data_IF_085633717866
#
_entry.id   IF_085633717866
#
_cell.length_a   1.000
_cell.length_b   1.000
_cell.length_c   1.000
_cell.angle_alpha   90.00
_cell.angle_beta   90.00
_cell.angle_gamma   90.00
#
_symmetry.space_group_name_H-M   'P 1'
#
loop_
_entity.id
_entity.type
_entity.pdbx_description
1 polymer ?
#
# COMPACT_ATOMS: atom_id res chain seq x y z
N UNK A 1 -15.67 4.80 -27.28
CA UNK A 1 -14.34 5.13 -26.15
C UNK A 1 -14.47 4.62 -24.65
N UNK A 2 -14.29 3.32 -24.16
CA UNK A 2 -13.94 3.41 -22.99
C UNK A 2 -13.79 4.31 -22.33
N UNK A 3 -14.84 4.63 -21.65
CA UNK A 3 -14.45 6.13 -20.27
C UNK A 3 -13.52 5.85 -19.43
N UNK A 4 -12.17 6.36 -19.35
CA UNK A 4 -11.24 6.02 -18.62
C UNK A 4 -11.33 7.32 -17.30
N UNK A 5 -11.08 7.01 -15.71
CA UNK A 5 -10.82 7.74 -14.62
C UNK A 5 -9.63 7.77 -14.08
N UNK A 6 -9.03 9.00 -13.35
CA UNK A 6 -8.27 8.89 -13.26
C UNK A 6 -7.90 8.31 -11.79
N UNK A 7 -6.64 7.88 -11.39
CA UNK A 7 -6.33 6.94 -10.30
C UNK A 7 -4.96 7.61 -9.76
N UNK A 8 -5.01 7.50 -8.50
CA UNK A 8 -3.76 7.21 -8.08
C UNK A 8 -2.91 6.32 -7.12
N UNK A 9 -1.69 6.21 -6.93
CA UNK A 9 -1.19 5.33 -6.65
C UNK A 9 0.29 5.18 -5.43
N UNK A 10 0.42 4.82 -5.24
CA UNK A 10 1.81 4.35 -4.09
C UNK A 10 2.02 2.99 -3.58
N UNK A 11 3.53 3.08 -3.83
CA UNK A 11 3.82 1.54 -3.41
C UNK A 11 4.09 1.66 -1.89
N UNK A 12 3.93 0.53 -1.77
CA UNK A 12 4.19 -0.03 -0.11
C UNK A 12 5.49 -0.79 0.13
N UNK A 13 6.45 -0.32 0.77
CA UNK A 13 8.49 -0.64 0.78
C UNK A 13 8.16 -0.94 2.50
N UNK A 14 8.71 -2.05 2.01
CA UNK A 14 9.09 -3.08 3.40
C UNK A 14 10.85 -2.17 3.56
N UNK A 15 10.83 -1.54 4.51
CA UNK A 15 12.69 -1.20 4.79
C UNK A 15 13.01 -2.02 6.24
N UNK A 16 13.68 -3.11 6.04
CA UNK A 16 13.85 -4.08 7.43
C UNK A 16 14.60 -3.19 8.22
N UNK A 17 15.46 -2.71 8.06
CA UNK A 17 16.14 -1.91 8.54
C UNK A 17 15.88 0.02 8.64
N UNK A 18 15.34 0.49 9.31
CA UNK A 18 15.34 2.11 8.95
C UNK A 18 16.23 2.97 8.43
N UNK A 19 17.47 2.58 9.48
CA UNK A 19 18.78 3.57 9.72
C UNK A 19 19.66 2.65 8.25
N UNK A 20 19.41 2.17 7.88
CA UNK A 20 20.03 1.85 6.70
C UNK A 20 19.45 2.04 5.00
N UNK A 21 17.97 2.44 5.25
CA UNK A 21 16.98 2.62 3.83
C UNK A 21 17.24 1.16 2.91
N UNK A 22 17.71 -0.21 3.14
CA UNK A 22 17.60 -0.78 2.10
C UNK A 22 15.79 -1.02 2.09
N UNK A 23 15.54 -0.88 0.94
CA UNK A 23 14.06 -1.69 0.70
C UNK A 23 13.61 -2.12 -0.69
N UNK A 24 12.60 -3.03 -0.65
CA UNK A 24 11.69 -3.64 -1.92
C UNK A 24 10.34 -3.05 -1.24
N UNK A 25 9.26 -3.56 -2.66
CA UNK A 25 8.18 -3.26 -2.69
C UNK A 25 7.49 -4.72 -2.08
N UNK A 26 6.23 -4.19 -1.18
CA UNK A 26 5.68 -5.60 -0.70
C UNK A 26 4.00 -5.60 -0.94
N UNK A 27 3.87 -4.17 -1.85
CA UNK A 27 2.50 -3.91 -1.65
C UNK A 27 2.11 -2.52 -2.86
N UNK A 28 0.98 -2.61 -3.35
CA UNK A 28 0.41 -0.96 -3.72
C UNK A 28 -0.95 -0.75 -3.05
N UNK A 29 -1.10 0.59 -2.89
CA UNK A 29 -1.82 1.45 -2.17
C UNK A 29 -2.76 2.15 -4.01
N UNK A 30 -4.00 1.59 -4.13
CA UNK A 30 -4.63 2.37 -4.90
C UNK A 30 -5.80 3.75 -4.52
N UNK A 31 -6.11 4.60 -4.97
CA UNK A 31 -7.44 5.58 -5.04
C UNK A 31 -7.60 6.24 -6.03
N UNK A 32 -9.31 6.30 -6.18
CA UNK A 32 -9.67 6.59 -7.13
C UNK A 32 -10.72 7.44 -7.01
N UNK A 33 -10.78 8.96 -6.94
CA UNK A 33 -11.57 9.25 -6.59
C UNK A 33 -13.25 9.37 -6.95
N UNK A 34 -12.97 9.24 -8.49
CA UNK A 34 -14.23 9.24 -9.23
C UNK A 34 -15.34 8.21 -8.47
N UNK A 35 -14.33 6.75 -8.27
CA UNK A 35 -15.03 5.46 -7.49
C UNK A 35 -15.20 5.59 -6.37
N UNK A 36 -14.88 6.54 -5.80
CA UNK A 36 -14.78 6.61 -3.97
C UNK A 36 -14.13 5.35 -3.52
N UNK A 37 -12.93 5.03 -4.44
CA UNK A 37 -12.05 3.36 -4.14
C UNK A 37 -11.09 3.91 -3.28
N UNK A 38 -10.49 3.53 -2.35
CA UNK A 38 -9.27 3.17 -1.90
C UNK A 38 -8.95 1.55 -2.20
N UNK A 39 -7.86 1.27 -2.27
CA UNK A 39 -7.76 -0.38 -1.80
C UNK A 39 -6.52 -0.33 -1.38
N UNK A 40 -5.74 -1.28 -0.79
CA UNK A 40 -4.12 -1.95 -1.04
C UNK A 40 -4.48 -3.56 -1.08
N UNK A 41 -3.44 -3.88 -1.72
CA UNK A 41 -2.81 -5.44 -1.73
C UNK A 41 -1.50 -5.37 -1.55
N UNK A 42 -1.42 -6.33 -0.53
CA UNK A 42 -0.17 -6.60 0.26
C UNK A 42 0.84 -8.03 -0.39
N UNK A 43 1.79 -8.19 -0.67
CA UNK A 43 2.97 -9.19 -0.97
C UNK A 43 4.28 -9.28 0.00
N UNK A 44 4.40 -10.05 0.83
CA UNK A 44 5.56 -10.41 1.81
C UNK A 44 6.65 -11.41 1.04
N UNK A 45 7.44 -10.84 0.36
CA UNK A 45 8.97 -11.94 0.26
C UNK A 45 9.45 -12.12 1.16
N UNK A 46 9.05 -13.12 2.11
CA UNK A 46 10.00 -13.15 3.18
C UNK A 46 11.53 -13.51 2.92
N UNK A 47 11.74 -14.55 1.67
CA UNK A 47 13.28 -14.34 1.24
C UNK A 47 13.92 -13.24 1.16
N UNK A 48 13.28 -12.16 0.82
CA UNK A 48 14.07 -11.15 0.58
C UNK A 48 13.78 -9.89 1.99
N UNK A 49 12.90 -10.21 2.62
CA UNK A 49 13.73 -9.94 3.64
C UNK A 49 14.51 -10.30 4.75
N UNK A 50 14.53 -11.84 4.75
CA UNK A 50 15.67 -12.05 5.92
C UNK A 50 16.73 -12.26 4.73
N UNK A 51 16.89 -11.76 3.72
CA UNK A 51 18.36 -11.87 2.62
C UNK A 51 18.45 -10.23 3.44
N UNK A 52 18.07 -9.49 3.09
CA UNK A 52 18.32 -7.52 3.84
C UNK A 52 18.46 -7.95 5.13
N UNK A 53 17.86 -8.36 6.10
CA UNK A 53 17.94 -8.51 7.36
C UNK A 53 17.74 -9.62 8.20
N UNK A 54 18.71 -10.57 8.30
CA UNK A 54 18.41 -12.01 8.88
C UNK A 54 17.43 -12.04 10.32
N UNK A 55 17.52 -10.78 10.83
CA UNK A 55 16.78 -10.58 12.36
C UNK A 55 15.52 -9.81 12.06
N UNK A 56 15.32 -10.16 10.71
CA UNK A 56 13.89 -9.39 10.88
C UNK A 56 12.28 -9.64 11.50
N UNK A 57 11.83 -9.59 12.01
CA UNK A 57 10.65 -9.99 12.60
C UNK A 57 9.49 -9.54 11.39
N UNK A 58 9.27 -11.11 10.57
CA UNK A 58 8.81 -11.22 9.81
C UNK A 58 7.31 -11.00 10.06
N UNK A 59 6.71 -11.61 11.45
CA UNK A 59 5.41 -11.82 11.75
C UNK A 59 5.21 -10.01 12.12
N UNK A 60 6.02 -9.53 12.68
CA UNK A 60 5.27 -7.72 12.33
C UNK A 60 5.49 -6.93 11.06
N UNK A 61 5.93 -7.04 10.65
CA UNK A 61 5.82 -6.89 8.87
C UNK A 61 4.91 -7.33 8.03
N UNK A 62 3.91 -8.50 8.58
CA UNK A 62 3.18 -8.94 7.93
C UNK A 62 2.16 -8.25 8.61
N UNK A 63 2.12 -7.80 9.62
CA UNK A 63 1.11 -7.26 10.47
C UNK A 63 1.25 -6.04 10.18
N UNK A 64 1.97 -4.92 10.01
CA UNK A 64 1.82 -3.57 9.57
C UNK A 64 1.07 -3.73 8.05
N UNK A 65 1.89 -4.71 7.15
CA UNK A 65 1.10 -4.58 5.72
C UNK A 65 -0.57 -4.86 5.65
N UNK A 66 -0.94 -6.03 6.79
CA UNK A 66 -2.37 -6.33 6.98
C UNK A 66 -3.02 -4.95 7.44
N UNK A 67 -2.42 -4.15 8.18
CA UNK A 67 -3.09 -2.86 8.86
C UNK A 67 -2.99 -2.10 7.97
N UNK A 68 -2.57 -1.72 6.94
CA UNK A 68 -2.97 -0.91 5.99
C UNK A 68 -3.64 -1.68 5.16
N UNK A 69 -4.15 -2.64 4.43
CA UNK A 69 -5.21 -3.08 4.08
C UNK A 69 -7.17 -2.92 4.72
N UNK A 70 -6.58 -3.59 5.97
CA UNK A 70 -7.70 -2.58 6.77
C UNK A 70 -8.21 -1.44 7.10
N UNK A 71 -7.25 -0.53 6.74
CA UNK A 71 -7.56 0.72 6.63
C UNK A 71 -8.15 0.96 5.64
N UNK A 72 -8.29 0.42 4.36
CA UNK A 72 -8.58 0.91 3.34
C UNK A 72 -9.91 0.18 2.89
N UNK A 73 -10.00 -0.80 3.62
CA UNK A 73 -11.71 -1.30 3.75
C UNK A 73 -12.90 -0.32 4.82
N UNK A 74 -11.83 0.72 6.07
CA UNK A 74 -12.79 1.65 6.44
C UNK A 74 -13.68 0.65 7.70
N UNK A 75 -14.44 1.21 8.54
CA UNK A 75 -14.91 0.74 9.68
C UNK A 75 -14.12 -0.02 11.11
N UNK A 76 -14.05 -0.44 12.01
CA UNK A 76 -13.73 -0.82 12.74
C UNK A 76 -12.06 -0.97 12.61
N UNK A 77 -11.87 -1.73 11.52
CA UNK A 77 -10.41 -2.10 11.14
C UNK A 77 -9.86 -0.66 10.78
N UNK A 78 -10.77 0.59 10.18
CA UNK A 78 -9.40 1.76 9.80
C UNK A 78 -9.39 2.27 11.44
N UNK A 79 -9.17 2.12 12.43
CA UNK A 79 -9.34 2.55 13.64
C UNK A 79 -9.19 3.71 13.88
N UNK A 80 -8.41 4.67 13.87
CA UNK A 80 -8.64 6.05 14.27
C UNK A 80 -8.76 6.27 12.45
N UNK A 81 -9.15 5.98 11.51
CA UNK A 81 -9.46 6.45 10.23
C UNK A 81 -10.83 5.82 10.02
N UNK A 82 -11.63 5.47 11.03
CA UNK A 82 -12.90 4.61 10.64
C UNK A 82 -13.85 5.44 10.09
N UNK A 83 -14.04 6.92 10.86
CA UNK A 83 -15.14 7.93 10.12
C UNK A 83 -14.48 8.45 8.58
N UNK A 84 -13.57 8.42 8.21
CA UNK A 84 -12.59 9.25 7.18
C UNK A 84 -13.61 8.47 5.84
N UNK A 85 -13.35 9.20 4.60
CA UNK A 85 -13.79 9.19 3.64
C UNK A 85 -12.17 8.52 2.45
N UNK A 86 -12.78 7.70 1.48
CA UNK A 86 -11.79 7.02 0.83
C UNK A 86 -10.24 7.86 0.67
N UNK A 87 -10.70 9.38 0.11
CA UNK A 87 -9.01 10.22 -0.02
C UNK A 87 -8.89 10.60 1.55
N UNK A 88 -9.17 11.03 2.39
CA UNK A 88 -8.75 10.66 3.59
C UNK A 88 -8.02 9.67 4.22
N UNK A 89 -8.49 8.44 3.38
CA UNK A 89 -7.87 7.61 4.24
C UNK A 89 -6.44 6.97 3.55
N UNK A 90 -6.66 7.47 1.96
CA UNK A 90 -5.56 7.52 1.12
C UNK A 90 -4.24 8.38 1.92
N UNK A 91 -4.79 9.90 1.51
CA UNK A 91 -3.76 10.37 2.44
C UNK A 91 -3.23 10.68 3.45
N UNK A 92 -4.03 9.70 4.53
CA UNK A 92 -3.24 9.73 5.46
C UNK A 92 -2.17 8.35 5.48
N UNK A 93 -2.65 7.37 4.57
CA UNK A 93 -1.80 6.60 4.35
C UNK A 93 -0.86 6.45 3.80
N UNK A 94 -0.35 7.49 2.71
CA UNK A 94 0.60 7.78 1.92
C UNK A 94 1.47 9.20 2.92
N UNK A 95 0.97 9.03 3.88
CA UNK A 95 1.72 10.68 4.38
C UNK A 95 3.51 9.80 5.24
N UNK A 96 4.57 10.34 5.09
CA UNK A 96 5.88 9.86 5.16
C UNK A 96 5.83 9.62 7.02
N UNK A 97 6.32 8.54 6.97
CA UNK A 97 7.08 7.22 7.85
C UNK A 97 7.97 6.55 8.39
N UNK A 98 8.79 6.91 9.61
CA UNK A 98 10.07 5.80 9.77
C UNK A 98 9.90 4.87 10.29
N UNK A 99 8.90 3.71 9.63
CA UNK A 99 8.67 2.85 10.28
C UNK A 99 9.01 1.74 9.34
N UNK A 100 8.85 0.13 9.62
CA UNK A 100 9.09 -1.31 8.71
C UNK A 100 8.52 -1.20 7.65
N UNK A 101 7.29 -0.81 7.64
CA UNK A 101 6.86 -0.52 6.09
C UNK A 101 6.60 0.89 5.92
N UNK A 102 7.00 1.40 4.69
CA UNK A 102 6.89 3.36 4.29
C UNK A 102 6.17 3.18 2.96
N UNK A 103 5.25 4.36 2.81
CA UNK A 103 4.65 4.32 1.76
C UNK A 103 6.08 5.25 0.84
N UNK A 104 5.62 4.78 -1.09
CA UNK A 104 6.22 5.04 -1.71
C UNK A 104 5.93 6.91 -2.19
N UNK A 105 6.34 7.48 -3.47
CA UNK A 105 5.91 8.26 -4.19
C UNK A 105 4.73 8.29 -4.59
N UNK A 106 3.86 9.17 -4.42
CA UNK A 106 2.26 9.04 -5.38
C UNK A 106 2.52 9.23 -6.67
N UNK A 107 2.02 8.41 -8.10
CA UNK A 107 1.94 8.58 -8.91
C UNK A 107 0.10 8.58 -9.34
N UNK A 108 0.07 8.80 -10.91
CA UNK A 108 -1.50 9.28 -11.07
C UNK A 108 -1.38 8.15 -12.56
N UNK A 109 -2.48 7.55 -12.86
CA UNK A 109 -2.65 6.91 -13.90
C UNK A 109 -4.05 6.77 -14.13
N UNK A 110 -4.40 6.16 -15.66
CA UNK A 110 -5.85 6.24 -15.97
C UNK A 110 -6.35 4.89 -16.15
N UNK A 111 -7.93 4.10 -15.67
CA UNK A 111 -8.18 3.10 -15.44
C UNK A 111 -9.48 2.88 -15.93
N UNK A 112 -9.93 1.66 -16.32
CA UNK A 112 -11.46 1.43 -16.54
C UNK A 112 -11.94 1.10 -15.20
N UNK A 113 -11.31 0.43 -14.48
CA UNK A 113 -11.69 -0.55 -13.17
C UNK A 113 -10.73 -0.23 -12.42
N UNK A 114 -10.79 0.36 -11.23
CA UNK A 114 -9.68 0.35 -10.33
C UNK A 114 -9.42 -0.78 -9.20
N UNK A 115 -10.45 -1.44 -9.24
CA UNK A 115 -9.94 -2.75 -8.84
C UNK A 115 -9.38 -3.66 -9.21
N UNK A 116 -9.49 -3.84 -10.56
CA UNK A 116 -8.41 -4.71 -11.83
C UNK A 116 -6.81 -3.86 -11.33
N UNK A 117 -7.02 -2.34 -11.70
CA UNK A 117 -6.07 -1.92 -11.34
C UNK A 117 -5.20 -2.46 -10.28
N UNK A 118 -5.72 -2.39 -9.31
CA UNK A 118 -5.28 -2.75 -7.84
C UNK A 118 -4.03 -3.88 -7.94
N UNK A 119 -4.46 -5.06 -8.31
CA UNK A 119 -4.46 -6.27 -9.08
C UNK A 119 -3.19 -6.30 -10.05
N UNK A 120 -3.40 -5.84 -11.05
CA UNK A 120 -2.42 -5.12 -12.60
C UNK A 120 -0.97 -4.83 -11.58
N UNK A 121 -1.21 -3.85 -10.88
CA UNK A 121 -0.38 -3.02 -10.24
C UNK A 121 0.72 -4.10 -9.42
N UNK A 122 0.24 -4.25 -8.54
CA UNK A 122 0.49 -5.73 -7.97
C UNK A 122 1.51 -6.79 -8.33
N UNK A 123 0.93 -7.42 -9.61
CA UNK A 123 1.68 -8.22 -10.14
C UNK A 123 2.85 -7.83 -10.58
N UNK A 124 2.73 -6.56 -11.62
CA UNK A 124 3.82 -5.66 -12.19
C UNK A 124 5.43 -5.24 -11.33
N UNK A 125 4.87 -4.64 -10.00
CA UNK A 125 5.27 -3.94 -9.26
C UNK A 125 5.68 -4.66 -8.45
N UNK A 126 5.73 -5.75 -7.88
CA UNK A 126 5.50 -6.88 -6.24
C UNK A 126 5.98 -8.16 -6.65
N UNK A 127 4.91 -8.33 -7.32
CA UNK A 127 5.27 -10.34 -7.59
C UNK A 127 6.34 -10.45 -9.05
#
# INVERSE_FOLDING_TARGET
MTRRDVFEYALLRVVPRVERGECFNAGVLVYCRAHSFVAARTHLDEAKLLALDPGADVVGVRAALRAVEGVCGGGESAGQAAGDDAGRRFRWLIAPRSTVVQPGAVHSGLTTDPADEVERLLDLLVR
#
